data_IF_024923516535
#
_entry.id   IF_024923516535
#
_cell.length_a   1.000
_cell.length_b   1.000
_cell.length_c   1.000
_cell.angle_alpha   90.00
_cell.angle_beta   90.00
_cell.angle_gamma   90.00
#
_symmetry.space_group_name_H-M   'P 1'
#
loop_
_entity.id
_entity.type
_entity.pdbx_description
1 polymer ?
#
# COMPACT_ATOMS: atom_id res chain seq x y z
N UNK A 1 15.11 8.60 5.00
CA UNK A 1 14.50 9.87 3.76
C UNK A 1 14.38 10.81 4.24
N UNK A 2 13.77 11.43 5.34
CA UNK A 2 14.18 12.89 5.45
C UNK A 2 15.50 13.40 5.88
N UNK A 3 15.81 12.80 7.24
CA UNK A 3 16.87 13.03 7.31
C UNK A 3 18.45 12.73 6.58
N UNK A 4 17.70 11.99 6.09
CA UNK A 4 18.70 10.81 5.00
C UNK A 4 19.28 11.91 4.05
N UNK A 5 18.25 13.27 3.97
CA UNK A 5 18.24 14.06 2.65
C UNK A 5 17.78 13.55 1.34
N UNK A 6 17.30 12.61 1.31
CA UNK A 6 16.84 11.25 0.48
C UNK A 6 16.13 11.95 -0.78
N UNK A 7 15.32 12.77 -0.50
CA UNK A 7 14.31 13.37 -0.98
C UNK A 7 14.45 14.39 -2.44
N UNK A 8 16.28 14.84 -1.48
CA UNK A 8 16.99 15.81 -2.92
C UNK A 8 17.65 15.12 -3.85
N UNK A 9 17.81 13.63 -3.77
CA UNK A 9 17.88 12.40 -4.91
C UNK A 9 17.52 12.95 -6.19
N UNK A 10 18.68 12.60 -7.26
CA UNK A 10 18.53 13.16 -8.38
C UNK A 10 17.56 13.97 -9.12
N UNK A 11 18.01 15.06 -8.25
CA UNK A 11 18.01 16.67 -8.37
C UNK A 11 16.48 16.80 -8.16
N UNK A 12 16.00 16.14 -6.61
CA UNK A 12 14.82 16.03 -6.43
C UNK A 12 13.78 15.43 -7.13
N UNK A 13 14.03 14.53 -8.10
CA UNK A 13 13.20 13.66 -8.46
C UNK A 13 12.64 12.69 -7.57
N UNK A 14 13.61 12.01 -6.41
CA UNK A 14 12.81 10.91 -6.38
C UNK A 14 12.14 11.70 -4.96
N UNK A 15 12.16 12.66 -4.55
CA UNK A 15 10.70 13.71 -3.24
C UNK A 15 9.72 13.76 -4.25
N UNK A 16 9.97 14.29 -5.24
CA UNK A 16 8.67 14.30 -6.88
C UNK A 16 7.76 13.11 -6.53
N UNK A 17 8.32 11.87 -6.71
CA UNK A 17 7.74 10.58 -6.90
C UNK A 17 7.16 10.13 -5.56
N UNK A 18 7.73 10.48 -4.77
CA UNK A 18 7.09 10.09 -3.30
C UNK A 18 5.90 10.99 -3.31
N UNK A 19 5.73 12.37 -3.71
CA UNK A 19 4.46 13.35 -3.53
C UNK A 19 3.43 12.79 -4.36
N UNK A 20 4.40 12.54 -5.94
CA UNK A 20 3.10 12.06 -6.88
C UNK A 20 2.03 10.81 -6.19
N UNK A 21 3.57 10.18 -6.21
CA UNK A 21 2.90 8.62 -5.33
C UNK A 21 1.50 8.46 -4.05
N UNK A 22 2.34 9.70 -3.15
CA UNK A 22 1.29 9.23 -2.32
C UNK A 22 0.24 10.16 -2.06
N UNK A 23 0.07 11.68 -3.14
CA UNK A 23 -1.62 12.12 -4.13
C UNK A 23 -1.81 11.43 -4.61
N UNK A 24 -1.37 10.68 -5.55
CA UNK A 24 -2.39 9.56 -6.47
C UNK A 24 -3.43 8.63 -5.54
N UNK A 25 -3.05 8.00 -4.09
CA UNK A 25 -3.03 7.30 -3.05
C UNK A 25 -4.15 8.39 -2.02
N UNK A 26 -4.56 9.75 -2.90
CA UNK A 26 -5.54 10.56 -1.89
C UNK A 26 -6.90 10.78 -2.84
N UNK A 27 -6.81 10.58 -4.19
CA UNK A 27 -8.19 10.83 -5.20
C UNK A 27 -8.96 9.17 -5.54
N UNK A 28 -9.06 8.36 -4.73
CA UNK A 28 -9.51 7.44 -4.82
C UNK A 28 -11.05 7.57 -4.26
N UNK A 29 -11.96 7.27 -4.61
CA UNK A 29 -13.33 7.32 -4.54
C UNK A 29 -13.28 6.15 -3.03
N UNK A 30 -14.52 6.85 -1.75
CA UNK A 30 -14.28 5.41 -0.83
C UNK A 30 -14.95 4.25 -0.97
N UNK A 31 -15.12 3.53 -2.29
CA UNK A 31 -15.46 2.50 -2.67
C UNK A 31 -14.30 1.58 -3.50
N UNK A 32 -13.82 2.72 -4.26
CA UNK A 32 -12.17 1.68 -5.27
C UNK A 32 -11.63 2.29 -3.85
N UNK A 33 -11.55 2.79 -2.98
CA UNK A 33 -10.31 2.53 -1.91
C UNK A 33 -10.68 1.32 -1.11
N UNK A 34 -11.94 1.03 -0.76
CA UNK A 34 -11.85 -0.80 -0.45
C UNK A 34 -11.36 -1.23 -0.98
N UNK A 35 -12.22 -1.46 -2.55
CA UNK A 35 -11.60 -2.72 -3.43
C UNK A 35 -10.73 -2.91 -3.50
N UNK A 36 -9.25 -1.51 -3.98
CA UNK A 36 -8.16 -1.36 -3.89
C UNK A 36 -7.63 -2.64 -2.69
N UNK A 37 -7.72 -1.94 -1.62
CA UNK A 37 -7.68 -2.49 -0.25
C UNK A 37 -7.73 -3.71 -0.19
N UNK A 38 -9.44 -4.64 -0.42
CA UNK A 38 -9.40 -6.09 -0.49
C UNK A 38 -8.26 -6.78 -1.45
N UNK A 39 -7.90 -6.20 -2.86
CA UNK A 39 -7.11 -6.98 -3.61
C UNK A 39 -5.77 -6.84 -3.12
N UNK A 40 -5.17 -5.57 -2.42
CA UNK A 40 -4.00 -5.98 -1.75
C UNK A 40 -4.00 -7.28 -0.46
N UNK A 41 -4.72 -6.85 0.38
CA UNK A 41 -4.98 -8.02 1.16
C UNK A 41 -5.17 -9.65 0.83
N UNK A 42 -5.46 -9.80 0.07
CA UNK A 42 -5.50 -11.40 -0.51
C UNK A 42 -4.45 -11.31 -1.40
N UNK A 43 -3.96 -10.93 -1.63
CA UNK A 43 -2.56 -11.02 -2.78
C UNK A 43 -1.64 -10.94 -1.69
N UNK A 44 -1.43 -10.08 -0.16
CA UNK A 44 -0.60 -10.90 1.00
C UNK A 44 -1.12 -12.07 1.57
N UNK A 45 -2.16 -12.07 2.29
CA UNK A 45 -2.59 -13.23 2.39
C UNK A 45 -2.43 -14.41 1.57
N UNK A 46 -2.47 -14.39 0.47
CA UNK A 46 -1.99 -15.67 -0.34
C UNK A 46 -0.57 -15.68 -0.38
N UNK A 47 0.51 -15.06 -0.91
CA UNK A 47 1.98 -14.79 -0.53
C UNK A 47 2.27 -15.50 1.14
N UNK A 48 1.65 -14.86 2.15
CA UNK A 48 2.13 -15.18 3.54
C UNK A 48 1.74 -16.98 3.84
N UNK A 49 0.17 -17.59 3.14
CA UNK A 49 0.03 -18.73 3.48
C UNK A 49 0.74 -19.73 2.47
N UNK A 50 1.32 -19.19 1.09
CA UNK A 50 1.98 -20.22 0.07
C UNK A 50 3.52 -20.39 0.68
N UNK A 51 3.81 -19.52 1.61
CA UNK A 51 5.30 -19.14 2.52
C UNK A 51 4.94 -20.35 3.33
N UNK A 52 3.71 -20.55 4.25
CA UNK A 52 3.40 -21.62 5.40
C UNK A 52 4.21 -22.96 4.53
N UNK A 53 4.19 -23.43 3.39
CA UNK A 53 4.00 -24.51 2.87
C UNK A 53 5.73 -24.79 2.45
N UNK A 54 6.08 -23.74 2.80
CA UNK A 54 7.97 -23.61 1.87
C UNK A 54 8.38 -24.26 3.48
N UNK A 55 9.90 -25.15 2.62
CA UNK A 55 10.35 -25.96 3.91
C UNK A 55 12.19 -25.09 3.98
N UNK A 56 12.08 -24.46 2.73
CA UNK A 56 13.80 -23.76 2.91
C UNK A 56 13.39 -21.86 2.98
N UNK A 57 14.12 -21.44 3.18
CA UNK A 57 14.05 -20.15 3.38
C UNK A 57 14.22 -19.60 1.49
N UNK A 58 14.34 -20.17 0.85
CA UNK A 58 14.06 -20.25 -0.74
C UNK A 58 12.88 -20.36 -1.02
N UNK A 59 12.03 -21.07 -0.60
CA UNK A 59 10.85 -21.61 -0.82
C UNK A 59 10.22 -20.20 -0.32
N UNK A 60 10.24 -19.90 1.07
CA UNK A 60 9.40 -18.60 1.70
C UNK A 60 10.45 -17.38 0.84
N UNK A 61 10.86 -16.85 0.48
CA UNK A 61 11.62 -16.21 0.05
C UNK A 61 10.93 -15.66 -1.41
N UNK A 62 11.46 -16.66 -2.24
CA UNK A 62 10.83 -16.51 -3.59
C UNK A 62 9.29 -16.81 -3.78
N UNK A 63 8.46 -17.24 -2.69
CA UNK A 63 7.16 -17.36 -3.87
C UNK A 63 6.11 -15.99 -3.35
N UNK A 64 6.84 -15.39 -2.04
CA UNK A 64 6.41 -13.86 -2.03
C UNK A 64 6.47 -13.03 -3.06
N UNK A 65 7.38 -12.91 -3.56
CA UNK A 65 8.09 -11.85 -4.71
C UNK A 65 6.81 -11.84 -5.61
N UNK A 66 6.13 -12.59 -6.29
CA UNK A 66 5.18 -12.43 -7.19
C UNK A 66 3.95 -11.52 -6.82
N UNK A 67 3.43 -12.69 -5.44
CA UNK A 67 2.02 -11.89 -4.97
C UNK A 67 2.66 -10.72 -4.96
N UNK A 68 3.72 -10.23 -4.14
CA UNK A 68 4.06 -8.99 -3.59
C UNK A 68 3.93 -7.74 -4.68
N UNK A 69 5.06 -8.38 -5.89
CA UNK A 69 5.04 -7.38 -7.23
C UNK A 69 3.64 -7.15 -7.71
N UNK A 70 2.80 -7.98 -7.64
CA UNK A 70 1.85 -7.95 -8.39
C UNK A 70 0.96 -6.90 -8.00
N UNK A 71 0.63 -7.09 -6.78
CA UNK A 71 -0.43 -6.23 -5.65
C UNK A 71 0.64 -4.88 -5.88
N UNK A 72 1.64 -4.59 -5.44
CA UNK A 72 2.40 -3.05 -5.91
C UNK A 72 2.18 -2.75 -7.21
N UNK A 73 2.71 -3.69 -7.95
CA UNK A 73 2.77 -2.94 -9.70
C UNK A 73 1.15 -2.56 -9.90
N UNK A 74 0.42 -3.29 -9.45
CA UNK A 74 -1.12 -2.93 -10.07
C UNK A 74 -1.61 -1.62 -9.25
N UNK A 75 -1.22 -1.15 -8.20
CA UNK A 75 -1.19 -0.30 -7.42
C UNK A 75 -2.42 -0.23 -6.01
N UNK A 76 -2.57 -1.93 -5.89
CA UNK A 76 -3.18 -2.35 -4.79
C UNK A 76 -3.25 -1.52 -3.69
N UNK A 77 -4.27 -1.31 -2.67
CA UNK A 77 -3.48 -0.18 -1.43
C UNK A 77 -3.39 -1.00 -0.24
N UNK A 78 -2.44 -0.61 0.57
CA UNK A 78 -2.05 -1.54 1.23
C UNK A 78 -2.22 -0.39 3.01
N UNK A 79 -2.69 -0.54 3.77
CA UNK A 79 -3.06 0.07 4.81
C UNK A 79 -1.23 0.88 5.62
N UNK A 80 -0.96 -0.46 5.65
CA UNK A 80 0.48 -0.33 6.53
C UNK A 80 1.60 0.17 5.83
N UNK A 81 1.60 0.15 4.36
CA UNK A 81 2.43 0.78 3.54
C UNK A 81 2.12 2.05 2.91
N UNK A 82 0.82 2.43 3.19
CA UNK A 82 0.44 3.72 2.83
C UNK A 82 0.30 4.86 4.43
N UNK A 83 1.04 4.26 5.37
CA UNK A 83 1.48 4.85 6.94
C UNK A 83 2.55 5.27 6.67
N UNK A 84 3.80 4.87 5.82
CA UNK A 84 4.91 5.13 5.73
C UNK A 84 4.87 6.41 4.26
N UNK A 85 4.14 5.93 3.07
CA UNK A 85 4.05 6.24 2.16
C UNK A 85 3.96 8.17 1.82
N UNK A 86 2.28 8.05 2.68
CA UNK A 86 1.63 9.10 2.47
C UNK A 86 1.90 10.33 3.71
N UNK A 87 2.32 10.03 5.01
CA UNK A 87 3.02 10.47 5.77
C UNK A 87 4.37 11.02 5.34
N UNK A 88 5.48 10.25 4.64
CA UNK A 88 6.29 10.99 3.85
C UNK A 88 5.95 12.11 2.59
N UNK A 89 5.09 11.53 1.65
CA UNK A 89 5.05 13.09 0.70
C UNK A 89 4.52 14.23 1.59
N UNK A 90 3.31 14.05 3.00
CA UNK A 90 3.27 15.20 3.89
C UNK A 90 4.60 16.02 4.55
N UNK A 91 5.26 14.93 4.62
CA UNK A 91 6.92 15.90 5.36
C UNK A 91 7.40 16.18 4.63
N UNK A 92 7.47 15.94 2.93
CA UNK A 92 7.93 16.72 1.75
C UNK A 92 7.40 17.42 1.72
N UNK A 93 6.31 17.62 1.25
CA UNK A 93 5.24 18.90 1.23
C UNK A 93 5.58 20.00 2.36
N UNK A 94 5.14 19.62 3.51
CA UNK A 94 5.52 20.46 4.34
C UNK A 94 6.87 21.23 4.72
N UNK A 95 7.76 20.33 4.47
CA UNK A 95 9.23 20.73 5.37
C UNK A 95 10.33 20.75 4.05
N UNK A 96 10.19 21.00 2.58
CA UNK A 96 11.15 20.91 1.70
C UNK A 96 11.35 22.17 1.05
N UNK A 97 12.63 22.46 1.19
CA UNK A 97 13.32 23.78 0.72
C UNK A 97 12.84 24.21 -0.52
N UNK A 98 13.00 25.74 -0.66
CA UNK A 98 12.57 26.34 -1.76
C UNK A 98 13.62 25.77 -3.13
N UNK A 99 14.77 25.49 -2.72
CA UNK A 99 15.84 24.61 -3.72
C UNK A 99 14.89 23.58 -4.49
N UNK A 100 14.46 22.74 -3.44
CA UNK A 100 13.64 21.70 -3.77
C UNK A 100 12.42 21.66 -4.68
N UNK A 101 11.87 22.52 -4.36
CA UNK A 101 10.73 23.30 -5.40
C UNK A 101 11.12 23.37 -6.35
N UNK A 102 12.39 24.77 -6.57
CA UNK A 102 12.64 25.04 -7.68
C UNK A 102 13.23 24.11 -8.79
N UNK A 103 14.00 22.76 -7.99
CA UNK A 103 15.04 21.83 -8.81
C UNK A 103 14.01 21.06 -9.76
N UNK A 104 12.18 20.77 -8.76
CA UNK A 104 11.75 19.93 -9.27
C UNK A 104 10.56 20.22 -10.14
N UNK A 105 10.13 21.93 -10.46
CA UNK A 105 9.44 22.71 -11.17
C UNK A 105 7.88 22.24 -10.79
N UNK A 106 7.94 22.79 -9.23
CA UNK A 106 6.15 22.30 -8.69
C UNK A 106 6.26 23.46 -7.83
N UNK A 107 5.12 23.35 -6.75
CA UNK A 107 4.81 23.91 -5.93
C UNK A 107 3.76 23.37 -4.37
N UNK A 108 3.98 23.55 -3.22
CA UNK A 108 3.23 22.37 -2.13
C UNK A 108 2.01 22.88 -2.91
N UNK A 109 1.24 23.72 -3.43
CA UNK A 109 0.27 24.52 -3.62
C UNK A 109 -0.71 23.16 -4.87
N UNK A 110 0.34 22.56 -5.33
CA UNK A 110 0.10 21.49 -6.74
C UNK A 110 -0.20 20.19 -5.87
N UNK A 111 0.06 20.04 -4.20
CA UNK A 111 -0.18 19.16 -3.48
C UNK A 111 -1.49 19.26 -2.40
N UNK A 112 -2.35 19.99 -2.56
CA UNK A 112 -2.99 20.46 -1.01
C UNK A 112 -3.34 19.44 -0.38
N UNK A 113 -3.92 18.66 -1.21
CA UNK A 113 -4.59 17.25 -0.55
C UNK A 113 -4.10 16.52 0.15
N UNK A 114 -2.56 16.68 0.25
CA UNK A 114 -1.49 15.66 1.07
C UNK A 114 -2.09 16.56 2.41
N UNK A 115 -3.05 16.22 2.81
CA UNK A 115 -2.91 16.41 4.67
C UNK A 115 -3.10 15.38 5.22
N UNK A 116 -2.86 15.48 6.93
CA UNK A 116 -2.96 14.48 7.63
C UNK A 116 -4.51 13.98 7.91
N UNK A 117 -5.83 14.59 7.48
CA UNK A 117 -6.90 14.35 7.87
C UNK A 117 -7.56 13.71 6.72
N UNK A 118 -6.84 14.21 5.07
CA UNK A 118 -7.41 13.62 4.12
C UNK A 118 -6.73 11.93 3.97
N UNK A 119 -5.15 12.15 4.81
CA UNK A 119 -5.18 10.49 5.05
C UNK A 119 -5.63 9.58 5.55
N UNK A 120 -5.99 10.26 6.50
CA UNK A 120 -7.55 9.48 7.23
C UNK A 120 -8.96 9.28 6.88
N UNK A 121 -8.91 10.22 6.19
CA UNK A 121 -10.46 10.09 5.85
C UNK A 121 -10.80 9.14 4.39
N UNK A 122 -9.81 9.43 3.32
CA UNK A 122 -9.93 9.47 1.79
C UNK A 122 -9.20 8.12 1.63
N UNK A 123 -8.14 7.90 2.73
CA UNK A 123 -7.17 6.47 2.16
C UNK A 123 -7.46 5.73 3.47
N UNK A 124 -6.44 5.94 4.50
CA UNK A 124 -6.75 4.91 5.75
C UNK A 124 -7.51 4.36 6.15
N UNK A 125 -9.16 5.19 6.42
CA UNK A 125 -10.36 4.33 6.83
C UNK A 125 -10.66 3.06 5.82
N UNK A 126 -10.94 3.67 4.74
CA UNK A 126 -10.91 2.84 3.24
C UNK A 126 -10.67 1.99 3.06
N UNK A 127 -9.13 2.13 3.18
CA UNK A 127 -8.55 0.65 2.50
C UNK A 127 -8.20 0.00 3.96
N UNK A 128 -7.97 0.27 5.23
CA UNK A 128 -8.20 -0.29 6.13
C UNK A 128 -9.22 -1.82 6.65
N UNK A 129 -10.61 -1.16 6.12
CA UNK A 129 -11.38 -1.80 5.86
C UNK A 129 -11.26 -2.71 4.65
N UNK A 130 -11.02 -2.55 3.52
CA UNK A 130 -10.46 -3.40 2.19
C UNK A 130 -9.72 -4.12 2.42
N UNK A 131 -8.52 -3.94 3.52
CA UNK A 131 -7.57 -5.01 3.82
C UNK A 131 -7.75 -5.97 4.86
N UNK A 132 -9.43 -5.29 6.03
CA UNK A 132 -10.08 -6.64 6.62
C UNK A 132 -10.99 -7.34 5.86
N UNK A 133 -11.77 -6.68 5.07
CA UNK A 133 -12.57 -7.64 4.27
C UNK A 133 -11.98 -8.58 3.66
N UNK A 134 -10.75 -8.23 2.76
CA UNK A 134 -10.00 -9.04 1.71
C UNK A 134 -9.39 -9.85 2.61
N UNK A 135 -9.07 -10.00 4.02
CA UNK A 135 -8.53 -10.86 5.17
C UNK A 135 -9.37 -11.94 5.37
N UNK A 136 -10.33 -11.45 5.66
CA UNK A 136 -11.84 -12.29 5.92
C UNK A 136 -12.28 -13.23 5.05
N UNK A 137 -12.44 -12.93 4.02
CA UNK A 137 -12.75 -13.34 2.41
C UNK A 137 -11.79 -15.13 2.55
N UNK A 138 -10.57 -14.70 2.34
CA UNK A 138 -9.90 -15.66 2.25
C UNK A 138 -9.34 -16.87 3.44
N UNK A 139 -9.73 -16.40 4.91
CA UNK A 139 -10.31 -16.68 6.14
C UNK A 139 -11.22 -17.75 5.81
N UNK A 140 -12.13 -17.08 5.59
CA UNK A 140 -13.71 -17.34 5.36
C UNK A 140 -13.75 -18.87 4.33
N UNK A 141 -13.29 -18.50 3.05
CA UNK A 141 -13.15 -19.58 2.37
C UNK A 141 -11.88 -21.06 2.82
N UNK A 142 -11.03 -20.59 3.75
CA UNK A 142 -9.96 -21.92 4.20
C UNK A 142 -11.25 -22.77 5.03
N UNK A 143 -11.69 -21.72 5.76
CA UNK A 143 -12.78 -22.54 6.97
C UNK A 143 -13.53 -23.25 6.13
N UNK A 144 -14.17 -22.76 4.83
CA UNK A 144 -15.13 -23.65 4.35
C UNK A 144 -14.53 -25.10 3.98
N UNK A 145 -12.91 -24.63 3.25
CA UNK A 145 -12.61 -25.72 2.42
C UNK A 145 -11.97 -27.05 3.31
N UNK A 146 -11.57 -26.41 4.52
CA UNK A 146 -11.36 -27.12 5.41
C UNK A 146 -12.71 -28.23 6.48
N UNK A 147 -13.13 -27.28 6.63
CA UNK A 147 -14.42 -28.15 7.54
C UNK A 147 -15.64 -28.73 7.31
N UNK A 148 -16.12 -27.95 5.82
CA UNK A 148 -17.56 -28.64 4.82
C UNK A 148 -16.89 -29.30 3.78
N UNK A 149 -15.96 -29.70 3.17
CA UNK A 149 -15.33 -30.34 2.07
C UNK A 149 -15.79 -32.17 2.43
N UNK A 150 -15.51 -32.08 3.91
CA UNK A 150 -15.72 -34.10 4.16
C UNK A 150 -16.84 -34.62 4.58
N UNK A 151 -17.71 -33.82 4.64
CA UNK A 151 -19.18 -34.41 4.09
C UNK A 151 -19.62 -35.71 3.14
N UNK A 152 -18.73 -36.15 2.75
CA UNK A 152 -19.49 -36.88 1.58
C UNK A 152 -18.34 -38.74 1.80
N UNK A 153 -17.64 -38.64 3.30
CA UNK A 153 -17.81 -39.93 3.68
C UNK A 153 -18.52 -40.20 4.80
N UNK A 154 -19.84 -40.66 4.63
CA UNK A 154 -20.24 -41.99 5.79
C UNK A 154 -21.66 -41.95 5.83
#
# INVERSE_FOLDING_TARGET
>A
MWLSGEYMTANGQWGLNVLQTADHKMHHTFIEAVCLGILANLMVCLAVWMSYSGRSLMDKAFIMVLPVAMFVASGFEHSIANMFMIPMGIVIRDFATPEFWTAVGSSPESFSHLTVMSFITDNLIPVTIGNIIGGGLLVGLTYWVIYLRGNDHH
#
